data_IF_664773826170
#
_entry.id   IF_664773826170
#
_cell.length_a   1.000
_cell.length_b   1.000
_cell.length_c   1.000
_cell.angle_alpha   90.00
_cell.angle_beta   90.00
_cell.angle_gamma   90.00
#
_symmetry.space_group_name_H-M   'P 1'
#
loop_
_entity.id
_entity.type
_entity.pdbx_description
1 polymer ?
#
# COMPACT_ATOMS: atom_id res chain seq x y z
N UNK A 1 -13.39 15.61 11.13
CA UNK A 1 -13.68 15.08 9.56
C UNK A 1 -12.39 14.71 9.33
N UNK A 2 -11.36 15.66 8.19
CA UNK A 2 -10.40 15.18 7.80
C UNK A 2 -9.52 13.70 8.35
N UNK A 3 -9.41 14.47 9.53
CA UNK A 3 -8.30 12.76 10.26
C UNK A 3 -9.33 11.34 10.69
N UNK A 4 -10.40 11.50 10.89
CA UNK A 4 -11.23 11.08 10.83
C UNK A 4 -11.83 10.07 9.82
N UNK A 5 -11.70 10.38 8.34
CA UNK A 5 -11.31 9.79 7.14
C UNK A 5 -10.41 9.65 6.43
N UNK A 6 -9.23 9.52 7.06
CA UNK A 6 -7.65 8.81 6.59
C UNK A 6 -7.67 9.71 5.33
N UNK A 7 -7.73 10.82 4.99
CA UNK A 7 -7.99 12.15 4.15
C UNK A 7 -6.12 12.82 4.25
N UNK A 8 -5.43 12.38 3.29
CA UNK A 8 -4.90 13.24 3.14
C UNK A 8 -3.90 14.28 3.39
N UNK A 9 -3.33 15.00 4.30
CA UNK A 9 -3.12 16.17 4.56
C UNK A 9 -2.61 17.36 3.23
N UNK A 10 -1.69 17.11 2.53
CA UNK A 10 -1.18 17.08 1.28
C UNK A 10 -1.86 16.65 -0.26
N UNK A 11 -2.37 17.97 -0.79
CA UNK A 11 -3.42 18.62 -2.06
C UNK A 11 -2.19 17.50 -2.84
N UNK A 12 -1.26 17.53 -3.28
CA UNK A 12 -0.39 16.67 -4.36
C UNK A 12 -0.25 15.12 -3.85
N UNK A 13 -0.18 14.80 -2.70
CA UNK A 13 -0.59 13.22 -2.41
C UNK A 13 -1.58 13.21 -2.66
N UNK A 14 -2.96 13.83 -2.21
CA UNK A 14 -4.30 13.56 -2.40
C UNK A 14 -4.83 13.11 -3.76
N UNK A 15 -4.30 13.95 -4.90
CA UNK A 15 -4.30 13.77 -5.71
C UNK A 15 -3.64 12.57 -6.51
N UNK A 16 -2.50 12.17 -6.47
CA UNK A 16 -1.76 10.92 -6.34
C UNK A 16 -2.59 9.86 -5.97
N UNK A 17 -3.04 9.95 -4.59
CA UNK A 17 -3.75 8.55 -4.10
C UNK A 17 -5.33 8.13 -4.39
N UNK A 18 -5.69 9.59 -5.15
CA UNK A 18 -7.24 9.91 -5.67
C UNK A 18 -7.61 9.42 -6.76
N UNK A 19 -5.63 9.59 -7.99
CA UNK A 19 -5.46 8.92 -9.27
C UNK A 19 -5.01 7.54 -8.93
N UNK A 20 -4.88 6.95 -7.85
CA UNK A 20 -4.29 5.25 -7.67
C UNK A 20 -5.43 4.71 -7.18
N UNK A 21 -6.51 5.17 -6.48
CA UNK A 21 -7.47 4.77 -5.72
C UNK A 21 -6.86 4.09 -4.26
N UNK A 22 -5.84 4.20 -3.65
CA UNK A 22 -5.52 3.90 -2.61
C UNK A 22 -5.68 4.60 -1.54
N UNK A 23 -5.54 4.14 -0.27
CA UNK A 23 -5.90 5.00 0.60
C UNK A 23 -4.12 5.16 1.40
N UNK A 24 -4.08 6.24 2.25
CA UNK A 24 -2.67 6.79 3.05
C UNK A 24 -1.65 5.53 3.20
N UNK A 25 -2.12 4.57 3.41
CA UNK A 25 -1.82 2.97 4.39
C UNK A 25 -1.32 1.80 3.03
N UNK A 26 -1.50 2.51 1.76
CA UNK A 26 -1.72 1.57 0.77
C UNK A 26 -2.64 0.25 0.55
N UNK A 27 -3.67 0.46 1.18
CA UNK A 27 -4.48 -0.53 0.77
C UNK A 27 -5.44 -0.25 -0.01
N UNK A 28 -5.95 -0.93 -0.80
CA UNK A 28 -7.00 -0.46 -1.91
C UNK A 28 -8.36 0.24 -1.23
N UNK A 29 -8.03 1.13 -1.43
CA UNK A 29 -9.76 2.06 -0.63
C UNK A 29 -10.87 1.21 -0.71
N UNK A 30 -11.98 0.72 -0.02
CA UNK A 30 -13.26 0.78 -0.42
C UNK A 30 -14.05 2.47 -0.77
N UNK A 31 -13.35 2.22 -2.48
CA UNK A 31 -14.11 3.71 -2.60
C UNK A 31 -15.81 3.09 -3.02
N UNK A 32 -16.27 3.73 -1.73
CA UNK A 32 -17.96 3.99 -1.34
C UNK A 32 -17.96 4.96 -3.36
N UNK A 33 -18.40 4.42 -4.03
CA UNK A 33 -19.05 4.90 -5.34
C UNK A 33 -19.39 6.67 -4.91
N UNK A 34 -18.98 7.70 -5.67
CA UNK A 34 -19.10 9.26 -4.90
C UNK A 34 -20.42 8.90 -4.23
N UNK A 35 -21.29 8.59 -5.10
CA UNK A 35 -22.66 8.50 -4.81
C UNK A 35 -23.22 7.84 -3.43
N UNK A 36 -22.26 6.88 -3.14
CA UNK A 36 -22.25 6.11 -1.41
C UNK A 36 -21.50 7.02 -0.35
N UNK A 37 -20.80 7.98 -1.24
CA UNK A 37 -19.90 8.84 -0.07
C UNK A 37 -20.41 9.96 0.24
N UNK A 38 -21.62 10.40 -0.92
CA UNK A 38 -22.33 11.42 -0.68
C UNK A 38 -23.59 10.75 0.01
N UNK A 39 -23.80 9.95 0.29
CA UNK A 39 -24.99 9.45 0.78
C UNK A 39 -24.43 9.42 2.64
N UNK A 40 -23.58 8.16 2.66
CA UNK A 40 -22.66 8.47 3.85
C UNK A 40 -22.55 9.72 4.63
N UNK A 41 -22.22 10.52 3.93
CA UNK A 41 -21.87 12.18 4.28
C UNK A 41 -23.77 12.65 4.73
N UNK A 42 -24.32 12.45 3.75
CA UNK A 42 -25.71 13.08 4.25
C UNK A 42 -26.18 12.58 5.18
N UNK A 43 -26.29 11.01 5.53
CA UNK A 43 -26.57 10.53 6.97
C UNK A 43 -25.69 10.73 7.65
N UNK A 44 -24.63 11.02 7.94
CA UNK A 44 -23.84 11.27 9.12
C UNK A 44 -23.97 12.67 9.27
N UNK A 45 -24.38 13.68 8.38
CA UNK A 45 -24.94 15.10 8.49
C UNK A 45 -26.12 14.74 9.36
N UNK A 46 -27.64 14.65 8.66
CA UNK A 46 -28.89 13.97 9.10
C UNK A 46 -28.65 13.55 11.13
N UNK A 47 -27.77 12.89 10.99
CA UNK A 47 -27.56 12.11 12.62
C UNK A 47 -27.05 13.13 13.68
N UNK A 48 -25.98 13.92 12.98
CA UNK A 48 -25.23 14.75 13.34
C UNK A 48 -26.58 16.20 13.91
N UNK A 49 -27.17 16.33 12.97
CA UNK A 49 -28.34 17.54 13.19
C UNK A 49 -29.28 16.85 14.34
N UNK A 50 -29.44 15.72 14.19
CA UNK A 50 -30.04 14.87 15.32
C UNK A 50 -29.79 14.82 16.52
N UNK A 51 -28.46 14.85 16.80
CA UNK A 51 -27.76 14.76 17.89
C UNK A 51 -27.25 16.10 18.42
N UNK A 52 -28.43 15.79 20.02
CA UNK A 52 -28.69 17.10 20.73
C UNK A 52 -29.09 18.14 20.10
N UNK A 53 -30.18 17.65 19.08
CA UNK A 53 -30.74 19.00 17.91
C UNK A 53 -29.74 20.07 17.51
N UNK A 54 -28.80 19.39 16.94
CA UNK A 54 -27.67 20.09 16.69
C UNK A 54 -26.73 20.82 17.06
N UNK A 55 -26.37 20.81 17.70
CA UNK A 55 -25.68 21.61 19.37
C UNK A 55 -23.84 21.99 18.47
N UNK A 56 -23.71 20.09 17.85
CA UNK A 56 -22.49 20.36 17.85
C UNK A 56 -21.93 20.56 16.72
N UNK A 57 -22.72 21.03 15.92
CA UNK A 57 -22.64 21.36 14.68
C UNK A 57 -22.57 22.93 14.86
N UNK A 58 -23.32 23.81 15.77
CA UNK A 58 -23.63 25.14 16.18
C UNK A 58 -22.49 25.46 16.92
N UNK A 59 -21.77 24.47 17.66
CA UNK A 59 -20.63 24.58 18.74
C UNK A 59 -19.33 25.01 17.36
N UNK A 60 -19.37 24.48 16.47
CA UNK A 60 -17.96 24.02 15.51
C UNK A 60 -18.21 25.08 14.49
N UNK A 61 -19.07 25.97 14.24
CA UNK A 61 -19.64 27.36 13.67
C UNK A 61 -18.53 27.90 14.42
N UNK A 62 -19.22 28.54 15.65
CA UNK A 62 -18.67 29.46 16.61
C UNK A 62 -17.35 29.15 17.10
N UNK A 63 -16.78 28.23 17.22
CA UNK A 63 -15.42 27.63 17.64
C UNK A 63 -14.47 28.03 16.51
N UNK A 64 -15.45 28.12 15.49
CA UNK A 64 -14.29 28.42 13.97
C UNK A 64 -13.83 29.35 13.82
N UNK A 65 -15.30 30.20 13.97
CA UNK A 65 -15.34 31.64 13.53
C UNK A 65 -16.25 31.66 12.42
N UNK A 66 -16.92 31.16 12.08
CA UNK A 66 -17.93 30.93 11.15
C UNK A 66 -19.13 31.77 11.49
N UNK A 67 -19.53 31.75 12.89
CA UNK A 67 -20.87 32.46 13.13
C UNK A 67 -20.18 33.13 14.54
N UNK A 68 -20.94 34.33 15.14
CA UNK A 68 -20.90 34.36 16.22
C UNK A 68 -21.89 34.17 17.51
N UNK A 69 -21.11 33.98 18.49
CA UNK A 69 -22.37 33.49 19.90
C UNK A 69 -23.86 34.32 19.50
N UNK A 70 -23.77 35.78 19.51
CA UNK A 70 -25.01 36.00 19.61
C UNK A 70 -25.46 35.62 18.10
N UNK A 71 -25.32 35.69 17.09
CA UNK A 71 -25.75 34.98 16.26
C UNK A 71 -26.58 33.52 16.14
N UNK A 72 -26.12 32.87 17.17
CA UNK A 72 -26.51 31.74 17.27
C UNK A 72 -27.81 32.04 18.51
N UNK A 73 -27.55 32.89 19.01
CA UNK A 73 -28.28 33.26 20.50
C UNK A 73 -29.96 33.74 19.71
N UNK A 74 -28.97 34.66 19.12
CA UNK A 74 -30.80 35.68 17.73
C UNK A 74 -31.37 34.25 17.23
N UNK A 75 -30.64 33.31 16.29
CA UNK A 75 -31.17 32.01 15.92
C UNK A 75 -31.90 31.37 16.80
N UNK A 76 -31.53 31.00 17.94
CA UNK A 76 -32.27 29.51 18.63
C UNK A 76 -32.45 29.74 20.21
N UNK A 77 -32.03 30.87 20.85
CA UNK A 77 -32.41 31.16 21.95
C UNK A 77 -32.59 32.89 22.31
N UNK A 78 -33.74 33.37 21.41
CA UNK A 78 -34.16 34.77 21.67
C UNK A 78 -33.46 35.59 22.38
N UNK A 79 -32.04 35.44 21.61
CA UNK A 79 -30.88 36.57 21.50
C UNK A 79 -30.69 35.97 23.31
N UNK A 80 -30.78 35.24 24.03
CA UNK A 80 -29.94 35.00 25.12
C UNK A 80 -28.48 34.52 24.57
N UNK A 81 -27.34 35.04 24.59
CA UNK A 81 -26.59 34.74 24.98
C UNK A 81 -25.74 33.84 25.91
N UNK A 82 -26.02 34.32 27.37
CA UNK A 82 -25.80 33.12 28.31
C UNK A 82 -26.44 31.91 28.06
N UNK A 83 -28.09 32.00 27.77
CA UNK A 83 -28.56 30.06 27.50
C UNK A 83 -28.09 29.77 26.08
N UNK A 84 -27.34 30.49 25.31
CA UNK A 84 -27.08 30.26 23.88
C UNK A 84 -25.44 29.43 24.47
N UNK A 85 -24.69 29.82 25.21
CA UNK A 85 -23.79 29.58 25.87
C UNK A 85 -23.79 28.65 26.75
N UNK A 86 -24.40 28.58 27.35
CA UNK A 86 -24.71 27.37 28.65
C UNK A 86 -24.77 26.26 27.67
N UNK A 87 -26.02 26.03 26.63
CA UNK A 87 -26.47 25.11 25.97
C UNK A 87 -24.95 24.58 25.57
N UNK A 88 -24.55 25.41 24.82
CA UNK A 88 -23.44 24.79 23.69
C UNK A 88 -22.07 24.41 24.42
N UNK A 89 -21.58 24.66 25.71
CA UNK A 89 -20.31 24.32 26.50
C UNK A 89 -20.95 23.09 26.59
N UNK A 90 -21.75 22.30 26.92
CA UNK A 90 -22.21 20.74 27.23
C UNK A 90 -21.46 20.12 26.16
N UNK A 91 -21.43 20.68 24.93
CA UNK A 91 -21.06 19.95 23.66
C UNK A 91 -19.44 20.03 23.59
N UNK A 92 -18.94 20.77 24.41
CA UNK A 92 -17.33 20.68 24.28
C UNK A 92 -16.89 19.31 24.64
N UNK A 93 -15.83 18.63 23.76
CA UNK A 93 -15.85 17.39 23.57
C UNK A 93 -16.55 16.52 23.03
N UNK A 94 -17.85 16.57 23.32
CA UNK A 94 -18.40 15.26 23.08
C UNK A 94 -18.38 14.83 21.43
N UNK A 95 -17.90 15.37 20.55
CA UNK A 95 -17.09 14.94 18.80
C UNK A 95 -16.06 14.21 19.30
N UNK A 96 -15.36 14.06 20.39
CA UNK A 96 -14.30 13.28 20.63
C UNK A 96 -14.81 11.97 21.32
N UNK A 97 -15.89 12.15 21.75
CA UNK A 97 -16.88 10.77 22.62
C UNK A 97 -17.76 10.25 21.00
N UNK A 98 -18.02 11.01 20.52
CA UNK A 98 -18.46 10.53 19.22
C UNK A 98 -17.42 9.63 17.66
N UNK A 99 -15.92 10.02 18.18
CA UNK A 99 -14.95 9.42 17.73
C UNK A 99 -14.64 8.33 18.12
N UNK A 100 -14.49 8.14 19.70
CA UNK A 100 -14.08 6.69 20.85
C UNK A 100 -15.35 6.04 20.25
N UNK A 101 -15.62 5.75 19.54
CA UNK A 101 -16.30 4.36 19.32
C UNK A 101 -15.76 3.36 18.96
N UNK A 102 -15.46 2.79 20.60
CA UNK A 102 -14.65 1.42 20.27
C UNK A 102 -15.22 0.45 19.95
N UNK A 103 -17.02 0.48 20.07
CA UNK A 103 -17.98 -0.41 19.08
C UNK A 103 -18.25 -0.29 18.13
N UNK A 104 -18.33 -0.55 16.98
CA UNK A 104 -19.41 -0.31 15.97
C UNK A 104 -20.77 -0.62 16.10
N UNK A 105 -21.36 0.11 16.15
CA UNK A 105 -22.86 -0.15 16.83
C UNK A 105 -23.11 -1.38 15.22
N UNK A 106 -23.87 -2.45 15.90
CA UNK A 106 -24.42 -3.75 15.33
C UNK A 106 -25.56 -3.42 14.46
N UNK A 107 -24.98 -2.85 13.13
CA UNK A 107 -26.45 -2.98 12.02
C UNK A 107 -27.05 -4.34 12.17
N UNK A 108 -28.29 -4.22 12.05
CA UNK A 108 -28.78 -5.94 12.04
C UNK A 108 -29.14 -5.92 11.09
N UNK A 109 -28.16 -6.91 10.36
CA UNK A 109 -27.94 -6.61 9.05
C UNK A 109 -28.42 -7.92 8.07
N UNK A 110 -29.90 -8.27 8.13
CA UNK A 110 -30.63 -9.43 7.45
C UNK A 110 -31.55 -8.82 6.87
N UNK A 111 -32.29 -7.91 7.07
CA UNK A 111 -33.67 -7.07 5.86
C UNK A 111 -32.86 -5.64 5.39
N UNK A 112 -31.75 -5.18 5.52
CA UNK A 112 -31.06 -4.51 5.50
C UNK A 112 -29.56 -4.51 4.37
N UNK A 113 -29.55 -5.79 4.67
CA UNK A 113 -28.21 -5.94 3.95
C UNK A 113 -28.83 -6.88 2.31
N UNK A 114 -29.98 -7.49 2.88
CA UNK A 114 -30.54 -7.52 1.43
C UNK A 114 -31.24 -6.90 0.81
N UNK A 115 -31.94 -5.56 1.23
CA UNK A 115 -32.28 -4.49 0.26
C UNK A 115 -31.29 -3.68 0.04
N UNK A 116 -29.81 -3.90 0.87
CA UNK A 116 -28.69 -3.19 -0.10
C UNK A 116 -28.27 -4.18 -1.15
N UNK A 117 -28.07 -5.67 -1.02
CA UNK A 117 -27.95 -6.48 -2.32
C UNK A 117 -29.11 -5.98 -3.16
N UNK A 118 -30.30 -5.81 -3.18
CA UNK A 118 -31.01 -5.37 -3.91
C UNK A 118 -30.90 -4.50 -4.62
N UNK A 119 -30.79 -3.68 -3.74
CA UNK A 119 -30.55 -1.78 -4.53
C UNK A 119 -28.97 -1.70 -5.15
N UNK A 120 -28.02 -2.54 -4.95
CA UNK A 120 -26.81 -2.49 -5.44
C UNK A 120 -26.86 -3.90 -6.64
N UNK A 121 -28.04 -4.75 -6.91
CA UNK A 121 -28.42 -5.63 -7.74
C UNK A 121 -29.48 -4.68 -9.26
N UNK A 122 -29.90 -3.79 -8.44
CA UNK A 122 -31.07 -2.99 -9.33
C UNK A 122 -30.45 -1.75 -10.46
N UNK A 123 -30.55 -2.29 -11.73
CA UNK A 123 -30.64 -1.77 -12.93
C UNK A 123 -31.23 -0.37 -12.41
N UNK A 124 -30.38 1.15 -13.01
CA UNK A 124 -31.17 1.87 -13.01
C UNK A 124 -31.32 2.39 -14.83
N UNK A 125 -32.26 3.16 -15.01
CA UNK A 125 -33.10 2.82 -16.41
C UNK A 125 -31.97 3.66 -17.34
N UNK A 126 -31.17 2.95 -18.15
CA UNK A 126 -29.71 4.11 -18.79
C UNK A 126 -28.49 3.11 -18.38
N UNK A 127 -28.62 2.70 -17.78
CA UNK A 127 -27.52 2.51 -16.84
C UNK A 127 -26.79 1.48 -17.95
N UNK A 128 -25.19 1.78 -17.87
CA UNK A 128 -24.52 1.23 -18.93
C UNK A 128 -23.22 0.42 -18.41
N UNK A 129 -23.25 -0.91 -18.44
CA UNK A 129 -22.06 -1.35 -17.69
C UNK A 129 -20.96 -1.67 -18.73
N UNK A 130 -20.02 -1.97 -18.24
CA UNK A 130 -18.77 -2.47 -18.64
C UNK A 130 -18.17 -3.50 -18.50
N UNK A 131 -18.20 -4.29 -19.70
CA UNK A 131 -17.83 -5.90 -19.04
C UNK A 131 -16.53 -6.27 -20.26
N UNK A 132 -16.07 -6.84 -19.67
CA UNK A 132 -14.38 -7.52 -20.87
C UNK A 132 -15.74 -8.74 -21.73
N UNK A 133 -14.99 -8.88 -22.65
CA UNK A 133 -15.68 -9.95 -23.55
C UNK A 133 -14.39 -10.22 -24.87
N UNK A 134 -14.36 -11.53 -25.38
CA UNK A 134 -13.17 -11.67 -25.97
C UNK A 134 -14.02 -12.49 -27.82
N UNK A 135 -13.24 -12.04 -28.63
CA UNK A 135 -13.55 -12.02 -30.15
C UNK A 135 -12.69 -12.45 -30.99
N UNK A 136 -12.94 -13.39 -31.42
CA UNK A 136 -12.34 -14.58 -32.35
C UNK A 136 -11.53 -13.36 -33.82
N UNK A 137 -10.38 -13.72 -33.59
CA UNK A 137 -9.43 -12.82 -34.43
C UNK A 137 -9.58 -13.27 -35.89
N UNK A 138 -10.06 -14.59 -36.37
CA UNK A 138 -10.33 -15.42 -37.59
C UNK A 138 -11.58 -14.63 -38.09
N UNK A 139 -12.57 -15.05 -36.68
CA UNK A 139 -14.31 -15.02 -37.70
C UNK A 139 -14.70 -13.29 -36.83
N UNK A 140 -14.37 -12.02 -37.11
CA UNK A 140 -14.66 -10.74 -36.19
C UNK A 140 -16.38 -10.60 -37.22
N UNK A 141 -17.07 -11.19 -37.72
CA UNK A 141 -18.32 -10.60 -37.90
C UNK A 141 -19.16 -11.55 -37.14
N UNK A 142 -18.74 -12.66 -36.30
CA UNK A 142 -19.68 -13.05 -34.83
C UNK A 142 -19.64 -12.05 -33.77
N UNK A 143 -20.83 -11.89 -32.80
CA UNK A 143 -20.71 -11.49 -31.79
C UNK A 143 -19.91 -11.81 -30.75
N UNK A 144 -19.44 -10.52 -30.19
CA UNK A 144 -18.33 -10.86 -28.88
C UNK A 144 -19.11 -12.20 -27.99
N UNK A 145 -18.15 -12.77 -27.31
CA UNK A 145 -18.72 -13.48 -26.13
C UNK A 145 -18.29 -13.11 -24.78
N UNK A 146 -19.48 -12.62 -24.00
CA UNK A 146 -18.69 -11.91 -22.84
C UNK A 146 -18.35 -12.66 -21.72
N UNK A 147 -16.95 -11.96 -20.97
CA UNK A 147 -16.61 -12.47 -19.92
C UNK A 147 -17.36 -12.39 -18.67
N UNK A 148 -17.64 -13.32 -17.87
CA UNK A 148 -18.01 -13.35 -16.36
C UNK A 148 -17.59 -12.08 -15.54
N UNK A 149 -18.54 -11.44 -14.84
CA UNK A 149 -18.14 -10.22 -14.31
C UNK A 149 -17.27 -10.18 -13.10
N UNK A 150 -17.08 -11.69 -12.84
CA UNK A 150 -15.87 -11.71 -11.91
C UNK A 150 -14.49 -11.95 -12.46
N UNK A 151 -14.38 -11.63 -13.84
CA UNK A 151 -13.05 -11.77 -13.94
C UNK A 151 -12.99 -10.30 -14.48
N UNK A 152 -13.79 -9.21 -14.34
CA UNK A 152 -13.06 -7.72 -14.41
C UNK A 152 -12.19 -7.50 -13.45
N UNK A 153 -12.34 -8.17 -12.08
CA UNK A 153 -10.70 -7.02 -11.32
C UNK A 153 -9.61 -7.93 -11.55
N UNK A 154 -9.76 -9.28 -11.55
CA UNK A 154 -8.27 -9.33 -12.01
C UNK A 154 -7.96 -8.78 -13.51
N UNK A 155 -8.78 -8.87 -14.54
CA UNK A 155 -7.97 -8.39 -15.70
C UNK A 155 -7.84 -7.14 -15.43
N UNK A 156 -8.66 -5.69 -15.30
CA UNK A 156 -8.10 -4.76 -14.79
C UNK A 156 -7.07 -4.38 -14.04
N UNK A 157 -6.72 -5.33 -12.83
CA UNK A 157 -6.13 -4.90 -12.18
C UNK A 157 -4.14 -5.52 -12.68
N UNK A 158 -4.05 -6.63 -13.50
CA UNK A 158 -3.21 -6.82 -14.72
C UNK A 158 -2.97 -5.57 -15.41
N UNK A 159 -3.94 -5.10 -16.06
CA UNK A 159 -3.98 -3.81 -17.45
C UNK A 159 -3.34 -3.23 -16.56
N UNK A 160 -4.12 -2.50 -15.65
CA UNK A 160 -3.60 -1.37 -14.61
C UNK A 160 -2.18 -1.07 -14.42
N UNK A 161 -1.87 -2.49 -13.96
CA UNK A 161 0.26 -2.80 -13.75
C UNK A 161 0.86 -2.50 -14.94
N UNK A 162 0.49 -3.55 -15.63
CA UNK A 162 1.24 -3.42 -16.86
C UNK A 162 1.48 -2.06 -17.45
N UNK A 163 0.38 -1.19 -17.66
CA UNK A 163 0.31 0.09 -18.26
C UNK A 163 1.20 0.82 -17.30
N UNK A 164 1.30 0.84 -16.20
CA UNK A 164 2.02 1.67 -14.99
C UNK A 164 3.71 1.04 -15.06
N UNK A 165 3.79 0.01 -15.24
CA UNK A 165 5.50 -0.63 -15.42
C UNK A 165 6.05 -0.22 -16.63
N UNK A 166 4.42 0.04 -18.14
CA UNK A 166 4.76 0.64 -19.42
C UNK A 166 5.58 2.36 -19.32
N UNK A 167 4.39 3.08 -18.95
CA UNK A 167 4.52 4.60 -18.11
C UNK A 167 5.90 4.56 -17.75
N UNK A 168 5.95 4.31 -16.28
CA UNK A 168 7.85 4.14 -15.94
C UNK A 168 8.56 3.73 -16.74
N UNK A 169 8.84 2.89 -17.75
CA UNK A 169 9.84 2.86 -18.89
C UNK A 169 10.57 3.83 -19.93
N UNK A 170 8.93 4.29 -20.59
CA UNK A 170 9.05 5.15 -21.05
C UNK A 170 9.33 6.81 -20.76
N UNK A 171 8.81 7.23 -19.16
CA UNK A 171 9.48 7.89 -18.90
C UNK A 171 10.91 7.76 -18.34
N UNK A 172 11.67 6.63 -17.78
CA UNK A 172 13.13 6.77 -18.16
C UNK A 172 13.28 6.85 -19.09
N UNK A 173 13.33 6.23 -20.72
CA UNK A 173 13.16 6.40 -21.92
C UNK A 173 13.25 8.20 -22.09
N UNK A 174 12.34 8.97 -21.83
CA UNK A 174 12.33 9.90 -22.01
C UNK A 174 13.31 11.16 -21.43
N UNK A 175 13.47 10.49 -20.12
CA UNK A 175 14.28 11.49 -19.00
C UNK A 175 15.97 11.32 -19.35
N UNK A 176 15.94 10.20 -20.14
CA UNK A 176 17.51 9.67 -20.80
C UNK A 176 17.30 10.77 -22.17
N UNK A 177 16.46 11.08 -22.81
CA UNK A 177 16.35 11.90 -24.36
C UNK A 177 16.62 13.31 -23.84
N UNK A 178 15.69 13.55 -22.49
CA UNK A 178 15.97 14.83 -22.41
C UNK A 178 17.72 15.52 -21.97
N UNK A 179 18.35 14.65 -21.55
CA UNK A 179 19.83 14.73 -21.06
C UNK A 179 20.51 14.21 -22.30
N UNK A 180 20.11 14.15 -23.46
CA UNK A 180 20.90 13.87 -24.74
C UNK A 180 21.73 12.77 -24.73
N UNK A 181 21.13 11.96 -24.06
CA UNK A 181 21.23 10.09 -24.35
C UNK A 181 20.27 9.28 -25.22
N UNK A 182 20.70 8.97 -26.41
CA UNK A 182 19.49 8.40 -27.00
C UNK A 182 19.26 7.05 -26.25
N UNK A 183 20.24 5.76 -25.51
CA UNK A 183 19.96 4.79 -25.11
C UNK A 183 19.81 4.74 -23.75
N UNK A 184 19.52 3.46 -23.01
CA UNK A 184 19.63 3.12 -22.16
C UNK A 184 21.21 2.40 -21.88
N UNK A 185 21.88 2.52 -20.50
CA UNK A 185 22.87 1.40 -20.12
C UNK A 185 23.00 0.40 -20.23
N UNK A 186 23.81 -0.02 -20.80
CA UNK A 186 23.71 -1.84 -21.77
C UNK A 186 23.02 -2.36 -20.57
N UNK A 187 23.24 -2.91 -18.84
CA UNK A 187 22.16 -3.14 -17.95
C UNK A 187 20.81 -3.21 -18.02
N UNK A 188 20.55 -1.65 -18.59
CA UNK A 188 19.21 -1.37 -18.13
C UNK A 188 18.18 -1.64 -19.94
N UNK A 189 19.31 -1.62 -20.79
CA UNK A 189 18.98 -2.49 -22.04
C UNK A 189 18.74 -3.46 -21.81
N UNK A 190 19.11 -4.10 -21.78
CA UNK A 190 18.88 -5.76 -21.13
C UNK A 190 17.12 -5.87 -20.37
N UNK A 191 17.45 -4.95 -19.71
CA UNK A 191 16.60 -5.09 -18.71
C UNK A 191 14.98 -4.97 -19.31
N UNK A 192 15.38 -3.60 -19.64
CA UNK A 192 13.82 -3.39 -20.92
C UNK A 192 13.72 -4.37 -22.03
N UNK A 193 14.59 -4.84 -22.74
CA UNK A 193 14.50 -5.78 -23.78
C UNK A 193 13.65 -7.23 -22.99
N UNK A 194 14.10 -7.56 -22.21
CA UNK A 194 13.55 -8.50 -21.68
C UNK A 194 11.80 -8.28 -20.82
N UNK A 195 11.90 -7.06 -20.23
CA UNK A 195 10.35 -6.89 -19.94
C UNK A 195 9.82 -6.45 -21.21
N UNK A 196 10.27 -6.07 -22.47
CA UNK A 196 9.57 -5.95 -23.45
C UNK A 196 8.74 -7.40 -24.59
N UNK A 197 9.95 -8.26 -24.26
CA UNK A 197 9.54 -9.27 -24.35
C UNK A 197 8.30 -10.25 -23.64
N UNK A 198 8.53 -9.77 -22.42
CA UNK A 198 7.35 -10.66 -21.30
C UNK A 198 6.41 -9.41 -21.47
N UNK A 199 5.45 -9.60 -22.59
CA UNK A 199 4.16 -8.67 -22.50
C UNK A 199 2.89 -9.76 -22.29
N UNK A 200 3.33 -10.73 -21.89
CA UNK A 200 2.38 -11.79 -21.18
C UNK A 200 1.96 -11.86 -19.80
N UNK A 201 0.99 -11.92 -19.51
CA UNK A 201 0.87 -11.73 -18.04
C UNK A 201 0.08 -13.08 -17.37
N UNK A 202 0.51 -14.08 -16.92
CA UNK A 202 -1.06 -14.85 -16.34
C UNK A 202 -1.69 -15.08 -15.32
N UNK A 203 -2.77 -15.37 -15.29
CA UNK A 203 -3.74 -15.47 -14.04
C UNK A 203 -4.47 -16.44 -13.68
N UNK A 204 -4.13 -17.22 -12.22
CA UNK A 204 -5.18 -18.55 -12.09
C UNK A 204 -6.75 -17.73 -11.93
N UNK A 205 -7.56 -18.10 -12.10
CA UNK A 205 -9.41 -18.03 -11.67
C UNK A 205 -9.94 -19.20 -10.82
N UNK A 206 -10.16 -19.30 -9.41
CA UNK A 206 -11.29 -20.72 -9.03
C UNK A 206 -12.34 -19.89 -9.18
N UNK A 207 -12.96 -20.78 -9.86
CA UNK A 207 -14.47 -21.60 -10.75
C UNK A 207 -15.04 -20.98 -9.65
N UNK A 208 -15.19 -21.89 -8.64
CA UNK A 208 -15.77 -22.09 -7.34
C UNK A 208 -15.94 -20.72 -6.43
N UNK A 209 -14.76 -20.33 -5.97
CA UNK A 209 -14.63 -19.04 -5.45
C UNK A 209 -15.04 -17.57 -6.12
N UNK A 210 -15.10 -17.74 -7.70
CA UNK A 210 -15.16 -16.73 -8.50
C UNK A 210 -14.23 -15.54 -8.55
N UNK A 211 -12.92 -16.16 -8.15
CA UNK A 211 -11.72 -14.67 -7.40
C UNK A 211 -10.54 -15.45 -7.95
N UNK A 212 -9.39 -14.76 -8.11
CA UNK A 212 -8.24 -15.15 -8.76
C UNK A 212 -7.36 -15.63 -7.03
N UNK A 213 -6.55 -16.55 -7.67
CA UNK A 213 -5.65 -17.47 -6.74
C UNK A 213 -4.43 -16.59 -6.29
N UNK A 214 -3.88 -16.66 -5.37
CA UNK A 214 -2.89 -15.16 -4.79
C UNK A 214 -2.05 -16.50 -4.95
N UNK A 215 -1.65 -17.25 -4.15
CA UNK A 215 -0.51 -17.95 -3.95
C UNK A 215 -1.27 -19.68 -4.80
N UNK A 216 -0.73 -19.14 -5.98
CA UNK A 216 -0.49 -20.43 -6.40
C UNK A 216 0.14 -21.86 -6.67
N UNK A 217 1.86 -21.38 -6.45
CA UNK A 217 2.40 -22.19 -5.68
C UNK A 217 2.10 -23.26 -5.02
N UNK A 218 1.17 -22.92 -3.50
CA UNK A 218 0.94 -23.54 -2.64
C UNK A 218 -0.74 -24.51 -3.31
N UNK A 219 -1.47 -24.92 -4.21
CA UNK A 219 -1.97 -25.53 -4.74
C UNK A 219 -1.33 -26.56 -4.74
N UNK A 220 -1.97 -27.84 -5.41
CA UNK A 220 -1.80 -29.09 -6.14
C UNK A 220 -2.34 -28.91 -7.75
N UNK A 221 -1.26 -28.90 -8.61
CA UNK A 221 -1.73 -29.19 -10.34
C UNK A 221 -2.96 -30.02 -10.07
N UNK A 222 -3.25 -31.04 -9.53
CA UNK A 222 -4.33 -31.79 -9.49
C UNK A 222 -5.57 -30.62 -8.77
N UNK A 223 -5.90 -29.83 -8.13
CA UNK A 223 -6.55 -29.34 -7.61
C UNK A 223 -6.65 -27.60 -8.64
N UNK A 224 -5.66 -27.31 -9.32
CA UNK A 224 -5.98 -25.73 -10.34
C UNK A 224 -6.44 -26.52 -11.13
N UNK A 225 -6.31 -27.75 -12.17
CA UNK A 225 -7.22 -28.46 -13.22
C UNK A 225 -8.29 -28.37 -13.18
N UNK A 226 -8.88 -28.83 -11.67
CA UNK A 226 -10.11 -29.13 -11.04
C UNK A 226 -11.12 -28.02 -11.01
N UNK A 227 -10.66 -27.06 -10.48
CA UNK A 227 -10.90 -26.00 -9.91
C UNK A 227 -10.75 -24.44 -10.92
N UNK A 228 -9.85 -24.42 -11.06
CA UNK A 228 -9.63 -23.08 -11.89
C UNK A 228 -9.39 -23.23 -13.58
N UNK A 229 -9.50 -21.87 -14.13
CA UNK A 229 -8.97 -21.53 -14.65
C UNK A 229 -7.79 -20.70 -14.83
N UNK A 230 -6.79 -20.62 -16.31
CA UNK A 230 -5.41 -20.60 -16.43
C UNK A 230 -5.85 -19.76 -17.62
N UNK A 231 -5.76 -18.25 -17.54
CA UNK A 231 -6.03 -16.80 -18.68
C UNK A 231 -4.26 -16.52 -18.87
N UNK A 232 -4.01 -16.39 -19.91
CA UNK A 232 -2.55 -15.14 -20.21
C UNK A 232 -3.26 -14.18 -21.13
N UNK A 233 -2.63 -13.33 -20.70
CA UNK A 233 -3.37 -11.99 -21.06
C UNK A 233 -1.77 -11.21 -21.55
N UNK A 234 -1.98 -11.22 -23.00
CA UNK A 234 -0.80 -10.62 -23.94
C UNK A 234 -1.34 -8.94 -23.88
N UNK A 235 -0.59 -8.22 -23.49
CA UNK A 235 -0.50 -7.19 -23.19
C UNK A 235 -0.27 -6.37 -24.43
N UNK A 236 -0.84 -4.97 -25.23
CA UNK A 236 -0.28 -4.19 -25.49
C UNK A 236 -0.68 -2.54 -25.10
N UNK A 237 0.06 -1.40 -26.04
CA UNK A 237 -0.51 -0.10 -25.69
C UNK A 237 -1.49 0.31 -26.56
N UNK A 238 -1.76 -0.12 -27.42
CA UNK A 238 -3.30 -0.22 -28.42
C UNK A 238 -4.37 -0.92 -27.94
N UNK A 239 -5.24 -1.01 -26.86
CA UNK A 239 -6.48 -1.27 -26.36
C UNK A 239 -6.76 -2.24 -27.56
N UNK A 240 -6.72 -2.29 -29.09
CA UNK A 240 -7.34 -3.18 -30.13
C UNK A 240 -6.37 -4.48 -30.58
N UNK A 241 -5.18 -4.00 -29.78
CA UNK A 241 -4.40 -5.13 -29.87
C UNK A 241 -4.04 -5.90 -28.30
N UNK A 242 -5.07 -6.14 -27.46
CA UNK A 242 -4.96 -6.38 -26.10
C UNK A 242 -5.41 -7.83 -26.67
N UNK A 243 -5.02 -9.18 -25.93
CA UNK A 243 -5.30 -10.47 -26.86
C UNK A 243 -5.30 -11.63 -25.36
N UNK A 244 -6.13 -12.54 -25.03
CA UNK A 244 -6.26 -12.98 -24.74
C UNK A 244 -6.36 -14.60 -24.73
N UNK A 245 -5.83 -15.99 -23.75
CA UNK A 245 -5.67 -17.03 -24.26
C UNK A 245 -5.59 -18.01 -22.96
N UNK A 246 -6.60 -19.46 -22.87
CA UNK A 246 -6.68 -20.09 -21.89
C UNK A 246 -5.27 -21.07 -22.07
N UNK A 247 -4.84 -21.10 -21.43
CA UNK A 247 -3.79 -22.76 -21.40
C UNK A 247 -3.12 -22.72 -22.81
N UNK A 248 -3.06 -23.55 -23.65
CA UNK A 248 -2.29 -23.42 -25.02
C UNK A 248 -3.36 -23.30 -25.83
N UNK A 249 -4.71 -23.01 -25.77
CA UNK A 249 -5.70 -22.88 -26.82
C UNK A 249 -5.81 -21.20 -27.10
N UNK A 250 -6.68 -21.37 -28.71
CA UNK A 250 -6.43 -20.29 -29.60
C UNK A 250 -6.30 -18.86 -28.49
N UNK A 251 -6.07 -17.87 -29.60
CA UNK A 251 -5.69 -16.55 -28.69
C UNK A 251 -7.16 -15.65 -29.48
N UNK A 252 -7.34 -14.86 -28.46
CA UNK A 252 -8.44 -14.29 -28.68
C UNK A 252 -7.93 -12.69 -28.70
N UNK A 253 -9.27 -11.53 -29.33
CA UNK A 253 -9.13 -10.20 -29.15
C UNK A 253 -9.84 -10.32 -27.59
N UNK A 254 -9.08 -9.17 -26.93
CA UNK A 254 -9.81 -8.84 -25.49
C UNK A 254 -10.23 -7.25 -25.85
N UNK A 255 -11.48 -7.33 -25.66
CA UNK A 255 -12.04 -5.95 -25.39
C UNK A 255 -13.10 -5.94 -24.16
N UNK A 256 -13.21 -4.23 -24.27
CA UNK A 256 -14.08 -3.88 -23.30
C UNK A 256 -15.05 -2.96 -23.89
N UNK A 257 -16.26 -3.78 -23.56
CA UNK A 257 -17.92 -3.49 -24.32
C UNK A 257 -18.70 -2.82 -23.25
N UNK A 258 -19.56 -1.73 -23.41
CA UNK A 258 -20.75 -1.39 -22.91
C UNK A 258 -21.54 -1.60 -23.11
N UNK A 259 -22.11 -2.88 -22.07
CA UNK A 259 -23.62 -3.18 -22.87
C UNK A 259 -24.71 -3.11 -21.70
N UNK A 260 -25.69 -3.40 -22.15
CA UNK A 260 -27.10 -2.84 -20.77
C UNK A 260 -27.20 -4.48 -20.39
N UNK A 261 -26.76 -5.72 -20.81
CA UNK A 261 -27.06 -6.95 -20.55
C UNK A 261 -26.15 -7.63 -19.27
N UNK A 262 -26.54 -8.07 -18.34
CA UNK A 262 -25.41 -8.24 -17.72
C UNK A 262 -24.46 -9.62 -18.20
N UNK A 263 -23.65 -9.75 -17.90
CA UNK A 263 -22.60 -10.58 -18.25
C UNK A 263 -23.24 -11.81 -17.44
N UNK A 264 -22.69 -13.42 -18.79
CA UNK A 264 -23.61 -14.70 -17.51
C UNK A 264 -22.24 -14.89 -16.46
N UNK A 265 -22.87 -15.94 -15.77
CA UNK A 265 -21.71 -15.98 -14.76
C UNK A 265 -20.57 -17.00 -15.20
N UNK A 266 -21.29 -18.06 -16.12
CA UNK A 266 -20.93 -19.48 -16.54
C UNK A 266 -19.26 -18.96 -17.11
N UNK A 267 -18.78 -19.51 -17.18
CA UNK A 267 -16.84 -19.91 -17.45
C UNK A 267 -17.31 -19.98 -19.46
N UNK A 268 -16.69 -19.39 -20.05
CA UNK A 268 -17.02 -19.59 -21.62
C UNK A 268 -16.78 -20.68 -21.99
N UNK A 269 -16.89 -22.09 -22.67
CA UNK A 269 -15.91 -23.03 -23.05
C UNK A 269 -14.57 -22.91 -23.66
N UNK A 270 -14.87 -21.49 -24.79
CA UNK A 270 -13.46 -21.12 -25.69
C UNK A 270 -12.55 -20.97 -24.72
N UNK A 271 -12.67 -20.47 -23.66
CA UNK A 271 -11.35 -20.09 -22.25
C UNK A 271 -11.79 -20.87 -20.88
N UNK A 272 -12.35 -22.06 -21.09
CA UNK A 272 -12.28 -23.13 -19.52
C UNK A 272 -11.41 -24.57 -20.15
N UNK A 273 -10.41 -23.86 -20.41
CA UNK A 273 -8.84 -24.76 -20.44
C UNK A 273 -8.17 -24.61 -19.43
N UNK A 274 -7.76 -25.62 -18.92
CA UNK A 274 -6.67 -25.83 -17.97
C UNK A 274 -5.69 -26.73 -18.37
N UNK A 275 -4.41 -26.15 -18.94
CA UNK A 275 -3.09 -26.99 -19.52
C UNK A 275 -2.14 -26.59 -18.88
N UNK A 276 -0.97 -28.19 -18.74
CA UNK A 276 0.06 -28.11 -18.07
C UNK A 276 1.05 -27.74 -18.91
N UNK A 277 2.30 -27.30 -18.07
CA UNK A 277 3.34 -26.90 -18.68
C UNK A 277 3.62 -25.42 -19.11
N UNK A 278 2.88 -24.33 -18.77
CA UNK A 278 2.75 -22.93 -18.78
C UNK A 278 3.90 -22.31 -17.38
N UNK A 279 4.92 -22.35 -17.81
CA UNK A 279 5.41 -21.74 -16.18
C UNK A 279 4.95 -20.50 -16.19
N UNK A 280 4.60 -20.50 -14.25
CA UNK A 280 3.71 -19.75 -13.78
C UNK A 280 5.09 -18.51 -13.70
N UNK A 281 5.09 -17.69 -14.46
CA UNK A 281 5.74 -15.98 -13.85
C UNK A 281 5.11 -15.63 -12.98
N UNK A 282 5.55 -15.57 -11.83
CA UNK A 282 4.80 -15.22 -10.99
C UNK A 282 5.14 -13.40 -10.86
N UNK A 283 5.03 -12.94 -11.71
CA UNK A 283 4.89 -11.55 -11.91
C UNK A 283 3.87 -11.02 -11.44
N UNK A 284 2.99 -11.20 -11.04
CA UNK A 284 1.27 -10.73 -10.84
C UNK A 284 1.41 -10.94 -9.21
N UNK A 285 1.36 -11.78 -8.18
CA UNK A 285 1.10 -12.20 -7.04
C UNK A 285 2.01 -11.17 -5.88
N UNK A 286 3.15 -10.76 -6.48
CA UNK A 286 3.74 -9.82 -5.65
C UNK A 286 3.50 -8.34 -5.82
N UNK A 287 2.92 -7.68 -5.46
CA UNK A 287 3.11 -5.93 -5.12
C UNK A 287 4.60 -5.60 -4.10
N UNK A 288 5.52 -6.17 -4.91
CA UNK A 288 6.67 -5.42 -4.59
C UNK A 288 6.57 -3.70 -4.82
N UNK A 289 5.92 -2.92 -3.69
CA UNK A 289 5.95 -1.39 -3.84
C UNK A 289 6.83 -0.60 -4.61
N UNK A 290 6.69 -0.22 -6.24
CA UNK A 290 7.59 0.27 -6.69
C UNK A 290 8.96 0.72 -6.33
N UNK A 291 10.01 -0.41 -5.86
CA UNK A 291 11.43 -0.05 -5.58
C UNK A 291 11.80 0.13 -7.24
N UNK A 292 11.73 0.20 -8.44
CA UNK A 292 12.38 0.47 -9.45
C UNK A 292 13.19 1.54 -9.59
N UNK A 293 14.23 2.03 -8.76
CA UNK A 293 15.43 2.85 -9.42
C UNK A 293 15.32 4.31 -9.03
N UNK A 294 15.72 4.35 -8.04
CA UNK A 294 16.12 6.27 -6.97
C UNK A 294 17.81 5.90 -7.15
N UNK A 295 18.22 4.23 -7.10
CA UNK A 295 19.97 4.35 -6.59
C UNK A 295 20.96 4.45 -8.03
N UNK A 296 19.97 4.47 -8.98
CA UNK A 296 21.37 4.68 -10.08
C UNK A 296 21.79 6.05 -10.45
N UNK A 297 21.25 7.55 -10.18
CA UNK A 297 21.43 8.56 -10.70
C UNK A 297 22.93 9.04 -10.25
N UNK A 298 23.52 8.11 -8.80
CA UNK A 298 24.63 8.77 -8.29
C UNK A 298 25.89 8.16 -8.81
N UNK A 299 25.83 6.88 -9.65
CA UNK A 299 27.10 6.24 -9.97
C UNK A 299 27.55 6.18 -11.41
N UNK A 300 27.01 7.69 -12.10
CA UNK A 300 27.84 8.22 -13.22
C UNK A 300 29.20 8.71 -13.35
N UNK A 301 29.77 8.71 -11.92
CA UNK A 301 30.91 9.96 -11.96
C UNK A 301 32.21 9.08 -11.11
N UNK A 302 32.60 7.86 -11.01
CA UNK A 302 33.60 7.49 -10.56
C UNK A 302 34.27 5.95 -11.65
N UNK A 303 35.59 6.60 -12.15
CA UNK A 303 36.65 5.82 -12.33
C UNK A 303 37.01 4.54 -11.93
N UNK A 304 36.69 3.28 -12.76
CA UNK A 304 36.57 1.99 -12.46
C UNK A 304 37.87 1.75 -12.28
N UNK A 305 38.27 0.50 -11.19
CA UNK A 305 39.61 -0.15 -10.94
C UNK A 305 39.38 -1.16 -10.17
N UNK A 306 39.86 -2.24 -11.38
CA UNK A 306 39.41 -3.54 -11.96
C UNK A 306 40.04 -4.73 -10.80
N UNK A 307 38.81 -5.82 -10.78
CA UNK A 307 39.00 -6.76 -9.10
C UNK A 307 38.28 -8.00 -9.50
N UNK A 308 38.62 -8.57 -10.06
CA UNK A 308 38.11 -10.29 -10.25
C UNK A 308 37.66 -11.20 -9.39
N UNK A 309 36.68 -11.72 -9.74
CA UNK A 309 36.41 -12.73 -9.14
C UNK A 309 35.75 -13.34 -7.58
N UNK A 310 34.53 -14.13 -7.56
CA UNK A 310 34.28 -15.91 -7.21
C UNK A 310 33.26 -16.32 -7.14
N UNK A 311 32.35 -17.16 -7.77
CA UNK A 311 30.86 -17.69 -7.40
C UNK A 311 31.38 -19.18 -6.39
N UNK A 312 30.21 -18.98 -5.71
CA UNK A 312 29.66 -20.33 -5.05
C UNK A 312 28.24 -19.86 -4.74
N UNK A 313 27.85 -21.57 -5.25
CA UNK A 313 26.59 -22.30 -4.93
C UNK A 313 25.70 -22.35 -3.48
N UNK A 314 24.45 -22.43 -3.30
CA UNK A 314 23.39 -23.47 -2.61
C UNK A 314 23.46 -23.39 -1.59
N UNK A 315 22.11 -23.17 -0.85
CA UNK A 315 21.03 -23.49 -0.52
C UNK A 315 20.10 -22.80 0.13
N UNK A 316 18.70 -23.68 0.01
CA UNK A 316 17.27 -23.35 0.58
C UNK A 316 16.74 -22.73 1.25
N UNK A 317 15.44 -21.58 1.13
CA UNK A 317 15.03 -20.59 2.36
C UNK A 317 14.05 -21.32 2.75
N UNK A 318 13.63 -20.91 4.32
CA UNK A 318 12.46 -21.79 4.59
C UNK A 318 11.74 -19.85 5.04
N UNK A 319 10.08 -20.14 4.43
CA UNK A 319 9.41 -18.93 4.45
C UNK A 319 8.44 -18.57 5.52
N UNK A 320 8.80 -17.15 6.25
CA UNK A 320 7.56 -16.89 6.58
C UNK A 320 7.23 -15.35 6.89
N UNK A 321 6.31 -14.59 6.42
CA UNK A 321 5.93 -13.52 6.57
C UNK A 321 6.70 -11.87 6.33
N UNK A 322 6.42 -11.63 5.57
CA UNK A 322 7.39 -10.23 5.40
C UNK A 322 6.14 -9.63 4.44
N UNK A 323 5.59 -9.01 5.26
CA UNK A 323 5.12 -7.32 4.36
C UNK A 323 4.51 -6.84 6.08
N UNK A 324 5.31 -5.26 6.01
CA UNK A 324 4.56 -3.88 6.31
C UNK A 324 5.97 -3.09 6.65
N UNK A 325 7.16 -2.88 5.80
CA UNK A 325 7.94 -1.89 6.22
C UNK A 325 7.72 -0.72 5.90
N UNK A 326 8.48 0.31 6.14
CA UNK A 326 8.34 1.50 6.14
C UNK A 326 9.86 1.61 6.03
N UNK A 327 10.90 1.47 5.17
CA UNK A 327 12.39 1.57 5.00
C UNK A 327 12.17 2.97 4.11
N UNK A 328 13.90 4.14 4.41
CA UNK A 328 14.17 4.94 3.21
C UNK A 328 15.54 4.59 4.22
N UNK A 329 16.59 4.87 3.35
CA UNK A 329 17.79 5.09 3.27
C UNK A 329 18.28 6.34 3.83
N UNK A 330 19.50 6.35 4.69
CA UNK A 330 19.97 7.80 5.21
C UNK A 330 21.40 7.86 3.94
N UNK A 331 21.03 9.40 3.45
CA UNK A 331 21.93 10.00 2.79
C UNK A 331 21.91 11.33 3.68
N UNK A 332 23.26 11.57 4.56
CA UNK A 332 23.71 12.41 5.04
C UNK A 332 24.52 13.30 4.01
N UNK A 333 24.30 14.46 3.76
CA UNK A 333 25.11 15.20 2.88
C UNK A 333 25.40 16.60 3.74
N UNK A 334 26.48 16.61 4.33
CA UNK A 334 26.52 17.65 5.28
C UNK A 334 27.82 18.82 3.51
N UNK A 335 27.10 20.08 4.30
CA UNK A 335 27.77 20.98 2.85
C UNK A 335 26.94 22.56 2.96
N UNK A 336 27.08 22.93 3.71
CA UNK A 336 26.48 24.66 3.45
C UNK A 336 27.42 25.17 2.19
N UNK A 337 26.30 26.51 1.60
CA UNK A 337 26.95 27.46 1.84
C UNK A 337 25.10 28.51 2.27
N UNK A 338 25.76 29.56 2.53
CA UNK A 338 24.83 30.91 3.32
C UNK A 338 23.75 31.22 2.52
N UNK A 339 22.49 31.39 3.10
CA UNK A 339 21.25 32.34 2.18
C UNK A 339 21.41 33.77 2.04
N UNK A 340 21.06 33.81 0.64
CA UNK A 340 20.17 35.04 0.55
C UNK A 340 18.92 35.40 1.32
N UNK A 341 18.74 36.55 1.28
CA UNK A 341 16.99 36.65 2.12
C UNK A 341 15.85 36.83 1.10
N UNK A 342 15.20 35.63 1.02
CA UNK A 342 13.98 36.33 0.51
C UNK A 342 12.69 35.40 1.39
N UNK A 343 11.92 36.79 1.37
CA UNK A 343 10.40 36.56 1.66
C UNK A 343 9.84 35.16 2.71
N UNK A 344 9.48 35.50 3.79
CA UNK A 344 8.85 34.63 4.33
C UNK A 344 7.22 34.67 4.07
N UNK A 345 6.83 33.90 3.43
CA UNK A 345 5.56 32.91 3.40
C UNK A 345 5.00 31.66 4.57
N UNK A 346 5.08 31.47 5.56
CA UNK A 346 4.34 30.48 6.44
C UNK A 346 4.21 29.49 6.10
N UNK A 347 4.88 29.06 5.79
CA UNK A 347 4.64 27.35 5.84
C UNK A 347 5.87 26.67 6.98
N UNK A 348 4.65 25.97 7.98
CA UNK A 348 5.58 25.09 8.70
C UNK A 348 6.39 24.14 8.42
N UNK A 349 7.43 23.54 8.11
CA UNK A 349 7.85 22.47 7.35
C UNK A 349 7.72 21.51 8.52
N UNK A 350 6.68 20.20 8.27
CA UNK A 350 6.95 19.46 9.00
C UNK A 350 7.76 18.39 9.41
N UNK A 351 8.48 18.46 10.25
CA UNK A 351 9.80 17.31 9.81
C UNK A 351 8.77 15.88 10.37
N UNK A 352 8.81 14.93 9.05
CA UNK A 352 8.31 13.58 9.86
C UNK A 352 9.20 12.67 10.37
N UNK A 353 8.74 12.74 11.87
CA UNK A 353 9.42 12.52 12.79
C UNK A 353 9.29 10.77 12.76
N UNK A 354 10.36 9.96 12.11
CA UNK A 354 10.19 8.34 11.92
C UNK A 354 9.89 7.57 13.34
N UNK A 355 8.58 6.72 13.25
CA UNK A 355 7.71 5.95 14.09
C UNK A 355 8.69 5.38 14.87
N UNK A 356 10.27 5.52 15.39
CA UNK A 356 11.23 4.68 15.80
C UNK A 356 11.79 5.73 16.84
N UNK A 357 12.17 6.50 15.92
CA UNK A 357 13.16 7.87 16.65
C UNK A 357 11.93 8.65 17.67
N UNK A 358 10.81 8.39 17.28
CA UNK A 358 9.10 9.09 18.54
C UNK A 358 9.53 8.03 19.72
N UNK A 359 9.64 6.96 19.93
CA UNK A 359 10.01 5.85 21.08
C UNK A 359 10.87 6.00 21.83
N UNK A 360 10.68 6.23 23.24
CA UNK A 360 11.22 7.03 24.27
C UNK A 360 12.53 5.81 24.74
N UNK A 361 12.05 4.76 24.11
CA UNK A 361 13.75 3.64 24.35
C UNK A 361 14.37 4.33 23.38
N UNK A 362 14.04 4.25 22.30
CA UNK A 362 15.00 4.63 21.09
C UNK A 362 16.09 5.89 21.29
N UNK A 363 14.92 6.93 22.08
CA UNK A 363 16.15 8.25 22.91
C UNK A 363 16.94 7.57 23.50
N UNK A 364 16.52 7.11 24.06
CA UNK A 364 17.53 6.42 25.51
C UNK A 364 18.73 5.93 24.93
N UNK A 365 18.91 4.68 23.78
CA UNK A 365 19.56 4.64 23.13
C UNK A 365 20.40 5.47 22.50
N UNK A 366 19.59 6.61 21.92
CA UNK A 366 20.17 7.85 21.31
C UNK A 366 21.12 8.76 22.13
N UNK A 367 20.27 8.83 23.08
CA UNK A 367 21.30 10.05 24.48
C UNK A 367 22.37 9.06 25.13
N UNK A 368 22.51 7.56 24.62
CA UNK A 368 23.88 6.24 25.13
C UNK A 368 24.64 6.68 24.05
N UNK A 369 24.90 6.85 23.05
CA UNK A 369 25.53 7.02 21.58
C UNK A 369 25.19 5.57 21.13
N UNK A 370 24.60 4.87 21.60
CA UNK A 370 24.52 3.62 20.72
C UNK A 370 23.19 3.50 19.92
N UNK A 371 22.44 4.66 19.00
CA UNK A 371 21.90 4.32 18.30
C UNK A 371 22.53 4.47 16.78
N UNK A 372 24.04 4.50 16.72
CA UNK A 372 24.72 4.59 15.40
C UNK A 372 24.27 2.70 15.06
N UNK A 373 24.22 2.66 13.59
CA UNK A 373 23.68 1.37 12.99
C UNK A 373 25.17 1.66 11.91
N UNK A 374 25.53 -0.27 12.08
CA UNK A 374 26.14 -0.11 10.89
C UNK A 374 25.73 -0.58 9.33
N UNK A 375 27.00 0.37 8.26
CA UNK A 375 26.02 0.20 6.88
C UNK A 375 25.39 -1.21 6.68
N UNK A 376 24.00 -1.23 5.90
CA UNK A 376 23.42 -1.82 5.82
C UNK A 376 22.65 -2.79 6.61
N UNK A 377 22.82 -1.96 7.57
CA UNK A 377 21.59 -2.67 8.61
C UNK A 377 20.51 -1.35 9.14
N UNK A 378 19.07 -2.49 9.57
CA UNK A 378 18.59 -1.24 10.00
C UNK A 378 17.47 -1.70 11.07
N UNK A 379 16.59 -0.84 11.71
CA UNK A 379 16.04 -0.54 12.68
C UNK A 379 14.73 -0.70 13.01
N UNK A 380 13.65 -0.74 13.15
CA UNK A 380 12.75 -0.87 12.88
C UNK A 380 11.49 -1.01 14.47
N UNK A 381 10.49 -0.48 14.20
CA UNK A 381 9.43 -0.86 15.51
C UNK A 381 8.23 -0.84 14.90
N UNK A 382 7.41 -2.21 14.90
CA UNK A 382 6.11 -2.28 15.02
C UNK A 382 5.07 -2.30 15.71
N UNK A 383 4.65 -0.97 16.15
CA UNK A 383 4.10 -0.57 17.60
C UNK A 383 2.55 -1.27 17.81
N UNK A 384 1.86 -1.28 17.01
CA UNK A 384 0.67 -2.51 16.60
C UNK A 384 0.64 -3.56 17.65
N UNK A 385 1.76 -4.47 16.77
CA UNK A 385 2.15 -5.61 17.09
C UNK A 385 3.31 -5.45 18.12
N UNK A 386 3.57 -4.70 19.30
CA UNK A 386 4.64 -4.23 20.12
C UNK A 386 5.46 -5.44 19.94
N UNK A 387 6.30 -5.18 18.44
CA UNK A 387 7.90 -5.61 18.35
C UNK A 387 8.39 -4.95 17.86
N UNK A 388 9.72 -4.96 18.42
CA UNK A 388 11.32 -4.15 17.47
C UNK A 388 11.85 -5.28 16.73
N UNK A 389 12.14 -4.75 15.68
CA UNK A 389 12.47 -5.68 14.47
C UNK A 389 14.25 -4.92 14.28
N UNK A 390 15.48 -5.64 13.21
CA UNK A 390 16.36 -5.52 12.88
C UNK A 390 16.71 -6.52 11.74
N UNK A 391 17.89 -5.46 10.58
CA UNK A 391 17.99 -6.33 9.64
C UNK A 391 19.48 -6.15 9.89
N UNK A 392 20.07 -7.18 9.58
CA UNK A 392 21.77 -7.21 9.19
C UNK A 392 21.78 -7.09 7.77
N UNK A 393 23.25 -6.51 7.03
CA UNK A 393 23.47 -6.87 5.87
C UNK A 393 23.94 -7.98 5.50
N UNK A 394 24.00 -8.70 6.05
CA UNK A 394 23.88 -10.67 5.47
C UNK A 394 22.60 -10.60 5.41
N UNK A 395 21.63 -9.78 5.29
CA UNK A 395 20.10 -10.25 4.92
C UNK A 395 18.83 -11.16 6.20
N UNK A 396 20.09 -11.07 7.76
CA UNK A 396 19.57 -11.63 8.45
C UNK A 396 18.33 -10.91 9.46
N UNK A 397 16.99 -11.28 9.22
CA UNK A 397 15.96 -10.52 9.94
C UNK A 397 16.43 -10.86 11.66
N UNK A 398 16.02 -10.09 12.40
CA UNK A 398 15.80 -10.31 13.54
C UNK A 398 14.20 -9.56 14.67
N UNK A 399 13.54 -10.07 15.27
CA UNK A 399 12.51 -9.87 15.46
C UNK A 399 12.71 -9.92 17.67
N UNK A 400 11.92 -8.95 17.93
CA UNK A 400 11.57 -9.19 19.60
C UNK A 400 10.42 -8.73 19.98
N UNK A 401 9.31 -9.43 20.54
CA UNK A 401 8.14 -8.67 21.19
C UNK A 401 8.57 -8.30 22.39
N UNK A 402 7.12 -7.73 22.73
CA UNK A 402 7.38 -6.61 24.30
C UNK A 402 6.11 -6.52 24.96
N UNK A 403 5.26 -7.60 24.35
CA UNK A 403 3.94 -7.53 25.22
C UNK A 403 3.65 -8.32 26.21
N UNK A 404 2.63 -8.39 26.80
CA UNK A 404 2.66 -9.35 27.98
C UNK A 404 2.82 -10.77 27.87
N UNK A 405 2.73 -11.54 27.04
CA UNK A 405 2.96 -12.38 26.57
C UNK A 405 4.79 -12.88 26.66
N UNK A 406 5.14 -11.89 25.92
CA UNK A 406 7.02 -12.26 26.19
C UNK A 406 7.46 -12.01 27.37
N UNK A 407 7.01 -11.14 28.77
CA UNK A 407 7.44 -11.09 29.74
C UNK A 407 8.67 -9.92 30.03
N UNK A 408 8.71 -9.35 28.38
CA UNK A 408 9.80 -8.42 27.94
C UNK A 408 8.85 -7.09 27.80
N UNK A 409 9.81 -5.74 28.56
CA UNK A 409 9.75 -4.56 28.15
C UNK A 409 10.34 -3.96 26.64
N UNK A 410 9.75 -3.13 26.47
CA UNK A 410 10.11 -2.57 24.75
C UNK A 410 11.42 -2.21 25.02
N UNK A 411 12.51 -1.89 26.22
CA UNK A 411 13.67 -1.50 26.49
C UNK A 411 14.53 -2.91 26.34
N UNK A 412 14.08 -3.75 26.59
CA UNK A 412 14.56 -5.48 26.85
C UNK A 412 15.08 -5.89 25.37
N UNK A 413 13.48 -5.58 24.87
CA UNK A 413 13.40 -6.27 23.49
C UNK A 413 14.25 -5.41 22.35
N UNK A 414 14.23 -4.29 22.17
CA UNK A 414 15.06 -3.41 21.81
C UNK A 414 16.84 -3.68 22.11
N UNK A 415 17.20 -3.45 23.14
CA UNK A 415 18.48 -4.11 23.45
C UNK A 415 18.64 -5.19 22.84
N UNK A 416 18.07 -6.48 22.91
CA UNK A 416 18.15 -7.61 22.23
C UNK A 416 18.01 -7.96 20.84
N UNK A 417 17.13 -6.96 19.87
CA UNK A 417 17.50 -6.75 18.51
C UNK A 417 18.58 -6.31 18.27
N UNK A 418 19.21 -4.96 19.03
CA UNK A 418 20.42 -4.31 18.61
C UNK A 418 21.33 -4.98 18.74
N UNK A 419 21.47 -6.05 19.77
CA UNK A 419 22.67 -6.67 20.34
C UNK A 419 22.66 -7.86 19.31
N UNK A 420 21.77 -8.58 18.51
CA UNK A 420 21.74 -9.83 17.37
C UNK A 420 22.18 -8.70 16.11
N UNK A 421 21.72 -7.85 15.87
CA UNK A 421 21.89 -7.19 14.66
C UNK A 421 23.49 -6.44 14.23
N UNK A 422 24.06 -6.34 15.71
CA UNK A 422 25.46 -5.94 15.62
C UNK A 422 26.56 -7.53 15.58
N UNK A 423 25.77 -8.83 16.39
CA UNK A 423 26.46 -10.03 16.28
C UNK A 423 26.26 -10.46 14.69
N UNK A 424 25.59 -10.17 14.01
CA UNK A 424 25.42 -10.68 12.67
C UNK A 424 26.36 -9.99 11.70
N UNK A 425 27.00 -8.49 12.16
CA UNK A 425 27.20 -7.31 11.25
C UNK A 425 28.81 -8.32 11.34
N UNK A 426 29.17 -8.55 12.72
CA UNK A 426 30.66 -8.78 13.12
C UNK A 426 30.87 -10.24 12.65
N UNK A 427 29.94 -10.60 12.33
CA UNK A 427 30.33 -12.26 11.51
C UNK A 427 30.60 -11.98 9.80
N UNK A 428 30.32 -10.87 9.46
CA UNK A 428 30.52 -10.42 8.10
C UNK A 428 32.03 -9.26 8.58
N UNK A 429 32.31 -9.04 9.05
CA UNK A 429 32.92 -7.56 9.56
C UNK A 429 33.33 -7.84 10.72
N UNK A 430 34.02 -8.49 11.11
CA UNK A 430 34.93 -8.73 12.64
C UNK A 430 36.07 -7.91 13.07
N UNK A 431 36.85 -6.98 11.53
CA UNK A 431 37.81 -6.06 12.33
C UNK A 431 37.38 -4.93 12.76
N UNK A 432 35.70 -4.60 12.43
CA UNK A 432 35.14 -3.14 12.99
C UNK A 432 35.46 -3.21 14.28
N UNK A 433 36.07 -2.15 14.83
CA UNK A 433 36.35 -1.60 16.33
C UNK A 433 34.93 -1.05 16.79
N UNK A 434 34.36 -0.04 16.59
CA UNK A 434 33.56 0.47 16.33
C UNK A 434 32.09 -0.40 16.77
N UNK A 435 31.13 -1.09 16.03
CA UNK A 435 30.80 -2.03 16.18
C UNK A 435 30.91 -2.80 17.56
N UNK A 436 32.37 -3.23 17.92
CA UNK A 436 32.58 -4.52 18.64
C UNK A 436 32.80 -3.34 19.96
N UNK A 437 32.82 -2.38 20.46
CA UNK A 437 32.69 -1.38 20.99
C UNK A 437 31.06 -1.21 21.63
N UNK A 438 30.26 -0.59 21.05
CA UNK A 438 28.94 -0.59 20.78
C UNK A 438 28.05 -2.17 21.63
N UNK A 439 28.70 -3.12 20.79
CA UNK A 439 28.40 -4.45 21.25
C UNK A 439 28.49 -4.98 22.42
N UNK A 440 29.73 -4.24 22.71
CA UNK A 440 30.25 -4.52 24.46
C UNK A 440 29.48 -3.79 25.07
N UNK A 441 29.07 -2.73 24.81
CA UNK A 441 28.48 -2.22 25.89
C UNK A 441 26.68 -2.33 25.91
N UNK A 442 26.10 -2.50 24.57
CA UNK A 442 24.72 -3.14 25.22
C UNK A 442 24.59 -4.52 25.54
N UNK A 443 25.68 -5.42 25.46
CA UNK A 443 25.65 -6.30 26.15
C UNK A 443 26.11 -5.94 28.20
N UNK A 444 26.39 -5.04 28.42
CA UNK A 444 26.81 -4.34 29.37
C UNK A 444 25.12 -4.01 30.07
N UNK A 445 24.88 -3.24 29.14
CA UNK A 445 23.28 -2.43 29.49
C UNK A 445 22.03 -3.93 29.62
N UNK A 446 22.14 -4.98 29.07
CA UNK A 446 21.01 -6.29 28.94
C UNK A 446 21.50 -6.83 30.13
N UNK A 447 22.90 -7.17 30.49
CA UNK A 447 23.39 -7.36 31.91
C UNK A 447 22.49 -7.18 32.97
N UNK A 448 22.53 -5.85 33.02
CA UNK A 448 21.60 -4.71 34.14
C UNK A 448 20.20 -4.47 34.01
N UNK A 449 19.90 -5.64 33.32
CA UNK A 449 18.11 -5.44 33.11
C UNK A 449 17.99 -7.07 33.64
N UNK A 450 16.59 -7.48 34.47
CA UNK A 450 16.16 -8.13 34.85
C UNK A 450 16.20 -9.60 34.18
N UNK A 451 16.70 -10.42 34.44
CA UNK A 451 16.39 -11.98 33.73
C UNK A 451 14.73 -12.05 33.09
N UNK A 452 14.69 -11.88 31.79
CA UNK A 452 13.38 -12.48 31.08
C UNK A 452 14.05 -13.66 30.33
N UNK A 453 12.71 -14.70 30.11
CA UNK A 453 12.70 -15.92 29.43
C UNK A 453 13.55 -15.41 27.78
N UNK A 454 14.63 -15.60 27.03
CA UNK A 454 15.25 -15.57 25.94
C UNK A 454 14.20 -15.52 24.98
#
# INVERSE_FOLDING_TARGET
MRVATGMASSTKIRKALADLDLSVDGNTRMTLTMENSIRADAWALSRLKEYQSGKLILWSWVTRGYVTMEQVAEWYFDSDVDAATTALSSTRGEMRKLCDVDEIPHVDTSEELADFKRAESTKFGGEKFCTWAIQDLEHQELPPIHLPAWFRNPIDKAVIRWQTESRAWEKQREDRLLQGKCNFPPKKQKAFEEWSKTQARSIVLDKKRQAQVVNVANKSIASLKKHCVLIVLHMSREAEELRIKSGSGKLWKLQLLECSAQPDEAVPEEIDDFQEGLQYNDHCAEDHGDEIALEDAIADGMHVHDGVMSEHDGDAPFHEDIDKWLLICDTESEGEPEPLPEQKLFGKACVRVRAVESQPEFQRLKDLGLAVRPEGCTLGIHPANRVWRSSSASSSHFSRSFDGSSGRNSWQALLRVVEMMLESYLDTNPKDKHVKAQLAQIKKLRAEEPEHKD
#
